data_IF_536624544527
#
_entry.id   IF_536624544527
#
_cell.length_a   1.000
_cell.length_b   1.000
_cell.length_c   1.000
_cell.angle_alpha   90.00
_cell.angle_beta   90.00
_cell.angle_gamma   90.00
#
_symmetry.space_group_name_H-M   'P 1'
#
loop_
_entity.id
_entity.type
_entity.pdbx_description
1 polymer ?
#
# COMPACT_ATOMS: atom_id res chain seq x y z
N UNK A 1 4.74 8.78 24.99
CA UNK A 1 4.78 7.14 24.88
C UNK A 1 4.63 7.02 23.07
N UNK A 2 5.69 7.03 22.64
CA UNK A 2 5.50 7.09 21.01
C UNK A 2 5.74 5.29 20.62
N UNK A 3 6.63 5.13 21.37
CA UNK A 3 7.66 3.47 21.26
C UNK A 3 6.40 2.17 20.64
N UNK A 4 5.07 2.19 21.14
CA UNK A 4 5.11 1.00 20.69
C UNK A 4 3.76 0.76 19.62
N UNK A 5 3.65 1.76 18.77
CA UNK A 5 3.23 2.12 17.61
C UNK A 5 4.28 0.92 16.50
N UNK A 6 5.51 1.63 16.63
CA UNK A 6 6.78 1.13 15.38
C UNK A 6 7.32 -0.17 15.43
N UNK A 7 7.09 -0.72 16.91
CA UNK A 7 7.61 -1.91 17.73
C UNK A 7 6.95 -3.05 16.38
N UNK A 8 5.74 -2.86 16.17
CA UNK A 8 4.77 -3.91 15.62
C UNK A 8 4.46 -3.39 14.02
N UNK A 9 5.12 -2.48 13.92
CA UNK A 9 5.16 -1.84 12.22
C UNK A 9 6.33 -1.46 11.55
N UNK A 10 7.63 -2.18 11.71
CA UNK A 10 8.94 -1.90 11.18
C UNK A 10 8.73 -1.27 9.99
N UNK A 11 7.65 -1.56 9.10
CA UNK A 11 8.00 -0.63 8.00
C UNK A 11 6.99 -0.12 7.65
N UNK A 12 6.18 0.76 8.70
CA UNK A 12 4.98 1.48 8.72
C UNK A 12 3.86 0.82 7.22
N UNK A 13 3.61 -0.29 7.04
CA UNK A 13 2.79 -0.95 6.44
C UNK A 13 0.94 -0.62 6.27
N UNK A 14 0.82 0.52 8.17
CA UNK A 14 -0.38 0.96 8.12
C UNK A 14 -0.43 2.12 6.92
N UNK A 15 0.66 2.39 6.56
CA UNK A 15 0.50 3.84 5.34
C UNK A 15 -0.68 2.91 4.11
N UNK A 16 -0.33 1.45 3.55
CA UNK A 16 -1.31 0.70 3.17
C UNK A 16 -2.70 0.71 3.00
N UNK A 17 -2.47 -0.09 4.34
CA UNK A 17 -3.98 -0.19 4.77
C UNK A 17 -4.85 0.94 4.67
N UNK A 18 -4.47 1.87 5.23
CA UNK A 18 -5.05 3.59 5.49
C UNK A 18 -5.51 4.00 3.70
N UNK A 19 -4.99 4.16 3.04
CA UNK A 19 -5.10 4.22 1.50
C UNK A 19 -6.01 3.14 0.71
N UNK A 20 -5.86 2.13 0.93
CA UNK A 20 -6.53 0.87 0.43
C UNK A 20 -7.91 1.60 1.37
N UNK A 21 -7.95 1.14 2.28
CA UNK A 21 -9.43 1.42 2.95
C UNK A 21 -10.66 2.20 2.16
N UNK A 22 -9.91 3.75 1.74
CA UNK A 22 -10.45 4.90 1.30
C UNK A 22 -10.85 4.17 0.13
N UNK A 23 -10.22 3.44 -0.58
CA UNK A 23 -10.02 3.47 -2.81
C UNK A 23 -10.55 2.09 -3.01
N UNK A 24 -10.32 1.00 -1.85
CA UNK A 24 -10.93 -0.54 -2.44
C UNK A 24 -12.11 -0.22 -3.62
N UNK A 25 -13.30 0.08 -2.71
CA UNK A 25 -14.49 -0.02 -4.07
C UNK A 25 -13.91 0.45 -5.10
N UNK A 26 -13.77 1.46 -5.23
CA UNK A 26 -12.94 2.21 -6.56
C UNK A 26 -12.14 2.13 -7.37
N UNK A 27 -11.13 1.05 -6.41
CA UNK A 27 -10.06 -0.27 -7.22
C UNK A 27 -10.78 -0.99 -8.32
N UNK A 28 -11.93 -1.57 -7.24
CA UNK A 28 -12.37 -2.84 -7.64
C UNK A 28 -13.71 -2.47 -9.25
N UNK A 29 -14.73 -1.51 -8.72
CA UNK A 29 -15.30 -1.37 -9.59
C UNK A 29 -14.27 -0.62 -11.16
N UNK A 30 -13.23 0.01 -10.99
CA UNK A 30 -12.44 0.28 -11.95
C UNK A 30 -11.87 -0.77 -12.92
N UNK A 31 -11.29 -2.49 -11.78
CA UNK A 31 -10.90 -3.59 -12.44
C UNK A 31 -11.59 -4.06 -13.13
N UNK A 32 -13.26 -4.25 -12.50
CA UNK A 32 -13.85 -4.93 -13.28
C UNK A 32 -14.68 -4.19 -14.24
N UNK A 33 -14.51 -2.88 -14.46
CA UNK A 33 -14.48 -2.44 -15.78
C UNK A 33 -13.42 -2.60 -16.67
N UNK A 34 -12.16 -2.97 -16.75
CA UNK A 34 -11.21 -3.12 -17.34
C UNK A 34 -10.56 -2.00 -17.69
N UNK A 35 -10.81 -0.46 -16.82
CA UNK A 35 -10.49 0.12 -17.07
C UNK A 35 -9.67 1.54 -15.71
N UNK A 36 -8.63 1.86 -15.35
CA UNK A 36 -7.85 2.62 -14.20
C UNK A 36 -8.29 3.87 -14.97
N UNK A 37 -9.09 4.83 -13.64
CA UNK A 37 -9.09 6.30 -14.00
C UNK A 37 -8.47 7.19 -12.78
N UNK A 38 -8.65 6.49 -11.55
CA UNK A 38 -8.12 6.95 -10.19
C UNK A 38 -6.62 6.71 -10.06
N UNK A 39 -6.53 7.38 -9.15
CA UNK A 39 -4.73 7.53 -8.68
C UNK A 39 -3.82 6.67 -7.59
N UNK A 40 -4.70 5.04 -7.63
CA UNK A 40 -4.68 4.51 -6.45
C UNK A 40 -3.53 3.49 -6.94
N UNK A 41 -2.38 3.13 -8.16
CA UNK A 41 -1.84 2.41 -8.09
C UNK A 41 -0.79 2.18 -7.51
N UNK A 42 0.10 3.13 -6.80
CA UNK A 42 0.77 2.99 -5.72
C UNK A 42 0.63 2.25 -4.92
N UNK A 43 -0.39 1.87 -4.04
CA UNK A 43 -0.90 1.24 -2.89
C UNK A 43 -1.72 0.38 -2.77
N UNK A 44 -2.05 -0.17 -4.48
CA UNK A 44 -2.61 -1.81 -4.68
C UNK A 44 -1.34 -2.48 -5.14
N UNK A 45 -0.60 -1.85 -6.15
CA UNK A 45 0.34 -2.68 -7.14
C UNK A 45 1.81 -1.58 -7.05
N UNK A 46 2.37 -1.66 -5.24
CA UNK A 46 3.66 -1.17 -5.15
C UNK A 46 4.86 -1.05 -5.49
N UNK A 47 5.84 -0.65 -6.51
CA UNK A 47 6.94 -0.71 -6.85
C UNK A 47 8.21 -0.68 -5.89
N UNK A 48 9.33 -1.10 -6.30
CA UNK A 48 10.86 -0.73 -6.07
C UNK A 48 10.24 0.94 -5.55
N UNK A 49 11.42 1.31 -4.09
CA UNK A 49 11.37 2.64 -3.78
C UNK A 49 12.06 3.53 -4.81
N UNK A 50 12.97 2.58 -4.77
CA UNK A 50 14.36 2.79 -6.23
C UNK A 50 13.64 3.00 -7.60
N UNK A 51 12.51 2.99 -8.24
CA UNK A 51 12.10 3.41 -9.37
C UNK A 51 11.56 4.42 -9.84
N UNK A 52 10.71 5.17 -8.31
CA UNK A 52 9.74 6.31 -7.86
C UNK A 52 11.14 7.36 -8.24
N UNK A 53 10.17 8.56 -8.37
CA UNK A 53 10.68 9.72 -9.22
C UNK A 53 9.78 10.70 -7.86
N UNK A 54 8.37 10.52 -8.06
CA UNK A 54 7.52 11.13 -7.58
C UNK A 54 7.13 10.98 -5.70
N UNK A 55 6.64 11.95 -5.38
CA UNK A 55 6.87 11.81 -3.66
C UNK A 55 5.79 10.53 -3.66
N UNK A 56 4.80 10.56 -4.20
CA UNK A 56 3.93 9.10 -4.29
C UNK A 56 4.82 7.65 -4.18
N UNK A 57 5.49 7.64 -5.35
CA UNK A 57 6.41 6.48 -5.43
C UNK A 57 7.48 6.59 -4.52
N UNK A 58 7.76 7.05 -3.82
CA UNK A 58 8.66 7.05 -2.93
C UNK A 58 8.03 6.62 -1.49
N UNK A 59 6.79 7.71 -1.03
CA UNK A 59 6.21 7.30 0.01
C UNK A 59 5.14 5.72 -0.13
N UNK A 60 4.85 4.99 -0.69
CA UNK A 60 4.47 3.43 -1.14
C UNK A 60 5.36 3.10 -1.94
N UNK A 61 6.65 3.21 -1.82
CA UNK A 61 7.75 2.62 -2.74
C UNK A 61 7.96 1.36 -1.14
N UNK A 62 8.14 0.26 -1.53
CA UNK A 62 8.63 -0.84 -1.35
C UNK A 62 10.50 -0.85 -1.04
N UNK A 63 11.30 -0.67 -0.15
CA UNK A 63 12.63 -0.35 -0.01
C UNK A 63 13.30 -1.75 0.06
N UNK A 64 12.23 -3.11 0.14
CA UNK A 64 13.79 -4.28 0.10
C UNK A 64 12.57 -5.35 0.21
N UNK A 65 13.57 -6.41 0.35
CA UNK A 65 12.52 -8.26 0.31
C UNK A 65 12.03 -7.96 1.20
N UNK A 66 12.26 -7.58 2.47
CA UNK A 66 11.73 -8.04 3.97
C UNK A 66 10.17 -6.95 3.90
N UNK A 67 10.22 -5.78 3.80
CA UNK A 67 8.97 -4.92 3.11
C UNK A 67 8.19 -5.53 2.89
N UNK A 68 8.79 -5.68 1.20
CA UNK A 68 7.77 -6.54 -0.08
C UNK A 68 7.12 -7.78 0.98
N UNK A 69 7.71 -8.91 1.50
CA UNK A 69 7.23 -10.02 2.04
C UNK A 69 6.22 -9.58 3.40
N UNK A 70 6.52 -8.47 4.13
CA UNK A 70 5.56 -8.22 5.14
C UNK A 70 4.54 -7.40 4.56
N UNK A 71 4.63 -6.83 3.58
CA UNK A 71 3.27 -6.23 2.30
C UNK A 71 2.31 -7.35 2.09
N UNK A 72 2.99 -8.79 1.87
CA UNK A 72 2.11 -9.74 1.48
C UNK A 72 1.45 -10.64 2.23
N UNK A 73 1.80 -10.99 3.94
CA UNK A 73 1.22 -11.03 4.72
C UNK A 73 0.26 -10.35 5.65
N UNK A 74 0.35 -8.69 4.77
CA UNK A 74 -0.13 -7.82 5.58
C UNK A 74 -1.68 -8.26 5.75
N UNK A 75 -2.79 -8.20 6.54
CA UNK A 75 -4.27 -8.65 6.91
C UNK A 75 -4.84 -7.35 6.14
N UNK A 76 -5.30 -7.49 4.92
CA UNK A 76 -6.61 -6.50 4.31
C UNK A 76 -7.61 -6.46 5.33
N UNK A 77 -8.36 -5.36 5.64
CA UNK A 77 -9.14 -5.08 6.00
C UNK A 77 -10.27 -5.37 4.92
N UNK A 78 -10.52 -5.78 3.69
CA UNK A 78 -11.19 -6.14 2.76
C UNK A 78 -11.77 -7.59 2.80
N UNK A 79 -11.31 -8.82 4.02
CA UNK A 79 -11.99 -10.24 4.02
C UNK A 79 -12.87 -10.24 5.07
N UNK A 80 -13.43 -9.20 4.92
CA UNK A 80 -15.05 -9.41 5.32
C UNK A 80 -16.59 -9.38 4.56
#
# INVERSE_FOLDING_TARGET
MVTSMTENDPFDLSRFVAAQDLFFETVLAELRAGRKQSDWMWFIFPHLRSLGRSPRATFYGIGDIEEARAYLITPSSATD
#
